data_IF_112480303392
#
_entry.id   IF_112480303392
#
_cell.length_a   1.000
_cell.length_b   1.000
_cell.length_c   1.000
_cell.angle_alpha   90.00
_cell.angle_beta   90.00
_cell.angle_gamma   90.00
#
_symmetry.space_group_name_H-M   'P 1'
#
loop_
_entity.id
_entity.type
_entity.pdbx_description
1 polymer ?
#
# COMPACT_ATOMS: atom_id res chain seq x y z
N UNK A 1 7.18 3.03 -11.33
CA UNK A 1 6.19 2.01 -11.23
C UNK A 1 6.90 0.09 -10.93
N UNK A 2 6.81 -0.04 -9.99
CA UNK A 2 8.02 -1.66 -9.84
C UNK A 2 7.18 -2.31 -10.25
N UNK A 3 8.14 -4.09 -10.40
CA UNK A 3 7.87 -4.76 -11.38
C UNK A 3 6.39 -5.52 -10.66
N UNK A 4 6.02 -5.65 -9.28
CA UNK A 4 5.38 -6.21 -8.67
C UNK A 4 3.91 -5.35 -8.88
N UNK A 5 3.90 -3.86 -8.63
CA UNK A 5 2.85 -3.48 -9.15
C UNK A 5 2.22 -3.17 -10.49
N UNK A 6 3.25 -3.71 -11.13
CA UNK A 6 2.69 -3.46 -13.16
C UNK A 6 2.04 -5.35 -12.82
N UNK A 7 2.93 -6.68 -11.94
CA UNK A 7 1.81 -7.74 -11.80
C UNK A 7 0.59 -7.60 -11.21
N UNK A 8 0.39 -6.75 -10.41
CA UNK A 8 -0.81 -6.62 -9.35
C UNK A 8 -1.98 -5.88 -10.47
N UNK A 9 -1.33 -5.31 -11.63
CA UNK A 9 -2.32 -4.73 -12.16
C UNK A 9 -2.86 -5.40 -13.08
N UNK A 10 -1.73 -6.28 -13.42
CA UNK A 10 -2.29 -7.68 -14.77
C UNK A 10 -3.53 -8.42 -14.13
N UNK A 11 -2.77 -8.55 -12.94
CA UNK A 11 -3.53 -9.85 -12.22
C UNK A 11 -5.41 -9.15 -11.71
N UNK A 12 -5.24 -7.70 -11.52
CA UNK A 12 -6.68 -7.06 -11.22
C UNK A 12 -7.17 -6.90 -12.32
N UNK A 13 -6.39 -6.84 -13.62
CA UNK A 13 -7.14 -6.93 -15.18
C UNK A 13 -7.74 -8.07 -15.42
N UNK A 14 -7.39 -9.28 -15.43
CA UNK A 14 -6.94 -10.98 -15.48
C UNK A 14 -6.97 -12.13 -14.72
N UNK A 15 -7.75 -11.74 -13.41
CA UNK A 15 -7.82 -12.45 -12.11
C UNK A 15 -7.58 -13.93 -12.64
N UNK A 16 -8.47 -14.83 -13.39
CA UNK A 16 -8.48 -16.02 -13.83
C UNK A 16 -7.42 -16.64 -14.13
N UNK A 17 -6.76 -15.60 -15.25
CA UNK A 17 -5.25 -16.17 -15.78
C UNK A 17 -4.42 -16.17 -14.77
N UNK A 18 -4.05 -15.52 -13.23
CA UNK A 18 -2.85 -16.09 -12.52
C UNK A 18 -3.25 -16.69 -11.58
N UNK A 19 -4.06 -16.29 -10.94
CA UNK A 19 -4.95 -17.52 -10.01
C UNK A 19 -6.27 -18.12 -9.80
N UNK A 20 -6.30 -18.22 -11.02
CA UNK A 20 -8.01 -18.99 -11.65
C UNK A 20 -9.19 -18.51 -10.94
N UNK A 21 -9.77 -17.55 -9.95
CA UNK A 21 -10.35 -17.42 -9.52
C UNK A 21 -10.01 -15.53 -9.11
N UNK A 22 -10.66 -14.55 -8.58
CA UNK A 22 -10.70 -13.64 -7.79
C UNK A 22 -10.80 -14.21 -6.22
N UNK A 23 -9.73 -14.13 -5.83
CA UNK A 23 -9.61 -14.93 -4.31
C UNK A 23 -8.53 -13.78 -3.81
N UNK A 24 -8.53 -13.16 -2.66
CA UNK A 24 -7.99 -12.88 -1.41
C UNK A 24 -6.69 -13.65 -1.44
N UNK A 25 -7.20 -14.84 -0.73
CA UNK A 25 -5.82 -15.51 -0.48
C UNK A 25 -5.56 -16.57 -1.37
N UNK A 26 -5.96 -16.62 -2.42
CA UNK A 26 -5.09 -16.76 -3.26
C UNK A 26 -3.88 -15.37 -3.56
N UNK A 27 -4.42 -14.61 -3.72
CA UNK A 27 -3.92 -13.21 -4.57
C UNK A 27 -2.53 -13.25 -3.29
N UNK A 28 -2.72 -13.17 -2.07
CA UNK A 28 -1.94 -13.35 -0.94
C UNK A 28 -0.72 -14.53 -1.09
N UNK A 29 -1.25 -15.40 -1.49
CA UNK A 29 -0.37 -16.85 -1.77
C UNK A 29 0.62 -16.90 -2.68
N UNK A 30 0.16 -16.13 -3.71
CA UNK A 30 1.00 -15.75 -5.50
C UNK A 30 1.80 -14.55 -4.48
N UNK A 31 1.37 -13.50 -4.22
CA UNK A 31 2.38 -12.57 -3.95
C UNK A 31 3.73 -13.00 -2.67
N UNK A 32 3.31 -13.66 -1.78
CA UNK A 32 4.21 -14.73 -1.03
C UNK A 32 4.93 -15.00 -1.99
N UNK A 33 4.68 -16.02 -2.69
CA UNK A 33 5.37 -16.98 -3.99
C UNK A 33 6.76 -16.54 -5.08
N UNK A 34 5.58 -15.00 -5.43
CA UNK A 34 7.12 -14.08 -6.00
C UNK A 34 7.78 -13.27 -5.29
N UNK A 35 7.83 -12.90 -3.76
CA UNK A 35 8.52 -12.51 -3.25
C UNK A 35 9.62 -13.71 -2.57
N UNK A 36 9.14 -14.69 -2.88
CA UNK A 36 10.50 -16.07 -2.39
C UNK A 36 11.01 -16.35 -3.56
N UNK A 37 10.61 -16.43 -4.74
CA UNK A 37 11.17 -16.40 -6.26
C UNK A 37 12.24 -15.96 -6.27
N UNK A 38 11.57 -14.25 -6.33
CA UNK A 38 12.20 -13.09 -6.37
C UNK A 38 14.02 -13.08 -5.05
N UNK A 39 13.55 -13.17 -4.13
CA UNK A 39 14.42 -13.56 -2.81
C UNK A 39 15.90 -14.55 -3.72
N UNK A 40 15.20 -15.72 -3.65
CA UNK A 40 15.88 -17.26 -4.71
C UNK A 40 16.96 -16.71 -5.46
N UNK A 41 16.35 -15.90 -6.38
CA UNK A 41 17.36 -15.01 -7.33
C UNK A 41 17.97 -14.19 -7.31
N UNK A 42 18.56 -13.85 -5.80
CA UNK A 42 19.30 -12.19 -5.45
C UNK A 42 18.47 -11.08 -6.26
N UNK A 43 17.26 -11.27 -6.32
CA UNK A 43 16.71 -9.99 -7.23
C UNK A 43 16.30 -9.26 -6.13
N UNK A 44 16.96 -7.77 -6.15
CA UNK A 44 16.57 -6.41 -4.87
C UNK A 44 15.26 -6.16 -5.17
N UNK A 45 14.46 -5.97 -4.49
CA UNK A 45 13.13 -5.06 -4.23
C UNK A 45 13.67 -3.69 -4.50
N UNK A 46 12.37 -3.41 -4.77
CA UNK A 46 12.16 -1.53 -5.20
C UNK A 46 11.94 -0.98 -4.21
N UNK A 47 12.15 0.11 -4.05
CA UNK A 47 12.01 0.82 -2.66
C UNK A 47 10.86 1.01 -2.26
N UNK A 48 9.91 1.23 -3.33
CA UNK A 48 8.01 0.72 -3.00
C UNK A 48 7.49 -0.30 -2.84
N UNK A 49 8.18 -1.90 -3.50
CA UNK A 49 8.04 -3.16 -3.02
C UNK A 49 8.53 -3.00 -1.78
N UNK A 50 9.46 -2.81 -1.14
CA UNK A 50 10.25 -2.80 0.18
C UNK A 50 9.29 -1.90 1.25
N UNK A 51 8.61 -1.13 0.68
CA UNK A 51 7.15 -0.46 1.37
C UNK A 51 6.20 -0.89 1.87
N UNK A 52 5.47 -1.60 0.33
CA UNK A 52 4.28 -2.58 0.55
C UNK A 52 4.71 -3.76 1.61
N UNK A 53 6.02 -4.17 1.55
CA UNK A 53 6.36 -5.66 2.15
C UNK A 53 6.29 -5.42 3.75
N UNK A 54 6.86 -4.04 3.98
CA UNK A 54 6.91 -3.62 5.67
C UNK A 54 5.88 -2.61 6.37
N UNK A 55 4.80 -1.97 5.31
CA UNK A 55 4.18 -1.30 5.84
C UNK A 55 2.98 -1.37 5.49
N UNK A 56 2.54 -1.94 4.52
CA UNK A 56 1.19 -2.15 4.28
C UNK A 56 0.04 -3.00 4.94
N UNK A 57 0.75 -3.88 5.70
CA UNK A 57 0.09 -4.67 6.62
C UNK A 57 -0.09 -3.58 8.13
N UNK A 58 0.81 -2.79 8.84
CA UNK A 58 0.38 -1.70 10.13
C UNK A 58 -0.05 -0.73 9.35
N UNK A 59 0.06 -0.54 8.11
CA UNK A 59 -1.22 0.54 7.53
C UNK A 59 -2.59 0.67 7.70
N UNK A 60 -2.62 -0.83 7.17
CA UNK A 60 -4.16 -1.32 7.34
C UNK A 60 -5.17 -1.70 8.18
N UNK A 61 -4.01 -2.36 9.04
CA UNK A 61 -4.59 -2.24 10.86
C UNK A 61 -4.94 -0.87 11.20
N UNK A 62 -4.15 -0.16 10.80
CA UNK A 62 -4.81 1.40 11.37
C UNK A 62 -5.97 1.99 10.70
N UNK A 63 -5.63 1.87 9.56
CA UNK A 63 -7.03 2.30 8.73
C UNK A 63 -8.21 1.87 8.95
N UNK A 64 -8.13 0.60 9.18
CA UNK A 64 -9.52 -0.54 9.81
C UNK A 64 -9.63 -0.46 11.00
N UNK A 65 -9.03 -0.11 11.68
CA UNK A 65 -8.66 -0.16 13.40
C UNK A 65 -8.99 -1.41 14.08
N UNK A 66 -8.45 -2.17 13.30
CA UNK A 66 -8.16 -3.88 13.69
C UNK A 66 -6.91 -4.51 14.01
N UNK A 67 -7.08 -4.41 15.01
CA UNK A 67 -5.06 -4.87 15.73
C UNK A 67 -5.45 -6.70 16.18
N UNK A 68 -4.68 -7.36 14.99
CA UNK A 68 -4.70 -8.36 15.21
C UNK A 68 -3.39 -9.60 14.31
N UNK A 69 -3.10 -10.64 14.98
CA UNK A 69 -1.98 -11.34 14.26
C UNK A 69 -2.72 -11.85 13.10
N UNK A 70 -3.66 -11.98 12.96
CA UNK A 70 -4.49 -12.06 11.64
C UNK A 70 -2.91 -11.44 10.34
N UNK A 71 -2.72 -11.81 9.22
CA UNK A 71 -2.22 -11.38 8.08
C UNK A 71 -3.60 -10.45 7.35
N UNK A 72 -2.77 -9.79 6.14
CA UNK A 72 -4.09 -8.68 5.88
C UNK A 72 -4.72 -9.11 4.90
N UNK A 73 -5.01 -10.54 3.91
CA UNK A 73 -5.91 -11.30 3.41
C UNK A 73 -7.36 -11.45 4.43
N UNK A 74 -6.79 -12.05 5.68
CA UNK A 74 -7.75 -12.53 6.46
C UNK A 74 -8.69 -10.83 7.30
N UNK A 75 -7.39 -10.07 7.40
CA UNK A 75 -8.42 -8.79 7.92
C UNK A 75 -9.15 -8.01 6.33
N UNK A 76 -8.84 -8.33 5.29
CA UNK A 76 -9.74 -7.87 4.55
C UNK A 76 -10.91 -8.61 4.96
N UNK A 77 -10.58 -9.70 4.13
CA UNK A 77 -11.66 -10.88 4.68
C UNK A 77 -12.93 -10.65 5.49
N UNK A 78 -12.58 -10.38 6.85
CA UNK A 78 -13.54 -10.23 7.87
C UNK A 78 -14.72 -8.93 7.58
N UNK A 79 -14.28 -8.39 6.93
CA UNK A 79 -14.47 -6.97 6.51
C UNK A 79 -15.64 -7.31 5.09
N UNK A 80 -15.59 -8.25 4.68
CA UNK A 80 -16.09 -8.55 3.32
C UNK A 80 -17.15 -9.97 3.64
N UNK A 81 -17.91 -9.70 2.18
CA UNK A 81 -18.99 -10.83 2.18
C UNK A 81 -18.60 -12.14 1.72
N UNK A 82 -17.47 -12.25 0.88
CA UNK A 82 -16.74 -13.41 0.24
C UNK A 82 -15.37 -12.75 -0.34
N UNK A 83 -14.42 -13.87 -0.98
CA UNK A 83 -13.21 -14.02 -1.16
C UNK A 83 -13.17 -12.88 -2.92
N UNK A 84 -14.13 -12.84 -2.98
CA UNK A 84 -13.67 -11.90 -4.64
C UNK A 84 -13.99 -10.37 -4.15
N UNK A 85 -15.27 -9.92 -3.35
CA UNK A 85 -15.10 -8.74 -3.13
C UNK A 85 -13.99 -8.18 -1.99
N UNK A 86 -13.39 -9.68 -1.26
CA UNK A 86 -12.22 -8.78 -0.60
C UNK A 86 -11.15 -8.86 -1.37
N UNK A 87 -10.88 -9.54 -2.68
CA UNK A 87 -9.89 -9.18 -3.98
C UNK A 87 -10.28 -7.94 -4.54
N UNK A 88 -11.51 -7.69 -4.61
CA UNK A 88 -11.91 -6.73 -5.56
C UNK A 88 -11.36 -5.15 -4.12
N UNK A 89 -11.62 -5.47 -2.89
CA UNK A 89 -11.44 -4.36 -1.78
C UNK A 89 -10.17 -3.97 -1.47
N UNK A 90 -9.34 -5.08 -2.06
CA UNK A 90 -7.46 -5.06 -1.69
C UNK A 90 -6.85 -4.09 -3.02
N UNK A 91 -7.62 -4.20 -3.60
CA UNK A 91 -6.94 -2.97 -5.08
C UNK A 91 -7.14 -1.96 -4.59
N UNK A 92 -8.18 -1.08 -4.06
CA UNK A 92 -9.08 -0.47 -3.76
C UNK A 92 -8.16 0.17 -2.84
N UNK A 93 -7.53 -0.71 -1.35
CA UNK A 93 -6.92 -0.64 -0.58
C UNK A 93 -5.17 0.02 -0.46
N UNK A 94 -4.70 -0.95 -1.99
CA UNK A 94 -3.63 -0.64 -2.31
C UNK A 94 -3.49 0.45 -3.00
N UNK A 95 -4.40 1.16 -3.77
CA UNK A 95 -4.32 2.81 -4.45
C UNK A 95 -4.29 3.56 -2.87
N UNK A 96 -5.17 3.49 -2.03
CA UNK A 96 -5.44 4.19 -1.03
C UNK A 96 -3.62 4.28 -0.46
N UNK A 97 -3.27 3.14 -0.38
CA UNK A 97 -1.96 2.66 0.58
C UNK A 97 -0.93 3.72 -0.81
N UNK A 98 -1.00 3.44 -1.55
CA UNK A 98 -0.01 4.41 -2.69
C UNK A 98 -0.42 5.61 -2.97
N UNK A 99 -1.14 6.38 -2.51
CA UNK A 99 -1.73 7.64 -2.80
C UNK A 99 -1.24 8.30 -0.89
N UNK A 100 -1.11 7.50 -0.09
CA UNK A 100 -0.55 7.85 1.34
C UNK A 100 0.28 9.27 1.96
N UNK A 101 1.24 9.04 0.84
CA UNK A 101 2.44 10.48 1.11
C UNK A 101 2.15 10.89 -0.37
N UNK A 102 1.21 11.23 -1.18
CA UNK A 102 1.13 12.08 -2.07
C UNK A 102 0.21 13.61 -1.93
N UNK A 103 -0.06 13.34 0.06
CA UNK A 103 -0.88 14.25 0.34
C UNK A 103 0.13 15.05 0.98
N UNK A 104 1.05 14.56 1.70
CA UNK A 104 2.22 15.67 2.75
C UNK A 104 2.50 16.69 2.05
N UNK A 105 3.01 16.28 0.40
CA UNK A 105 3.76 17.79 -0.27
C UNK A 105 2.75 18.60 -0.50
N UNK A 106 2.14 19.58 1.34
CA UNK A 106 1.77 20.66 0.98
C UNK A 106 2.85 21.65 1.73
N UNK A 107 3.21 22.50 0.72
CA UNK A 107 4.60 23.46 0.87
C UNK A 107 4.74 23.52 3.14
N UNK A 108 5.77 23.85 3.30
CA UNK A 108 5.92 24.35 4.34
C UNK A 108 5.45 25.99 4.29
N UNK A 109 4.36 26.79 4.98
CA UNK A 109 3.80 27.66 4.75
C UNK A 109 4.97 28.55 6.01
N UNK A 110 5.60 29.37 5.39
CA UNK A 110 6.58 30.12 6.22
C UNK A 110 8.17 29.36 6.99
N UNK A 111 8.80 29.39 6.05
CA UNK A 111 10.56 30.10 7.03
C UNK A 111 10.25 31.35 6.26
N UNK A 112 10.80 32.08 7.33
CA UNK A 112 10.57 33.48 7.61
C UNK A 112 11.56 34.55 6.60
N UNK A 113 11.21 36.08 6.99
CA UNK A 113 12.73 35.97 7.93
C UNK A 113 12.37 37.50 8.57
N UNK A 114 12.80 37.53 10.05
CA UNK A 114 13.11 38.70 11.17
C UNK A 114 13.77 39.71 10.63
N UNK A 115 13.79 40.70 10.94
CA UNK A 115 14.66 41.81 11.14
C UNK A 115 14.54 43.37 10.08
N UNK A 116 13.59 44.46 11.15
CA UNK A 116 14.36 45.39 11.18
C UNK A 116 13.08 46.30 11.71
N UNK A 117 12.91 46.96 12.71
CA UNK A 117 13.89 48.00 13.29
C UNK A 117 12.96 49.40 12.86
N UNK A 118 11.73 49.93 14.08
CA UNK A 118 12.26 51.48 14.16
C UNK A 118 11.22 52.31 13.52
N UNK A 119 10.79 53.37 14.64
CA UNK A 119 9.89 54.48 15.02
C UNK A 119 8.95 55.47 14.09
N UNK A 120 7.64 55.51 14.25
CA UNK A 120 7.69 56.97 14.60
C UNK A 120 6.20 57.24 15.67
N UNK A 121 6.22 57.79 16.98
CA UNK A 121 6.70 58.89 16.82
C UNK A 121 5.34 59.88 17.36
N UNK A 122 4.58 60.42 18.33
CA UNK A 122 3.90 61.41 18.66
C UNK A 122 3.43 61.54 19.98
#
# INVERSE_FOLDING_TARGET
>A
MSALFNLLEKIKTKPGLYLGTPSISSLRMFILGYRFSRSELGITNTENESDFYKNFQPWLQNRLSIHTVNAWDKIILLTCIDEKAAFDYFFQLLDEFIQRDKSQDIEPILAEPSSKNSQKAA
#
